data_IF_840977617812
#
_entry.id   IF_840977617812
#
_cell.length_a   1.000
_cell.length_b   1.000
_cell.length_c   1.000
_cell.angle_alpha   90.00
_cell.angle_beta   90.00
_cell.angle_gamma   90.00
#
_symmetry.space_group_name_H-M   'P 1'
#
loop_
_entity.id
_entity.type
_entity.pdbx_description
1 polymer ?
#
# COMPACT_ATOMS: atom_id res chain seq x y z
N UNK A 1 14.04 14.34 -33.60
CA UNK A 1 14.95 13.75 -32.56
C UNK A 1 14.05 12.90 -31.68
N UNK A 2 13.40 11.96 -32.23
CA UNK A 2 13.94 10.45 -31.17
C UNK A 2 14.79 10.92 -29.88
N UNK A 3 15.14 10.50 -28.85
CA UNK A 3 14.05 9.08 -28.22
C UNK A 3 13.41 9.46 -26.83
N UNK A 4 12.60 8.87 -26.34
CA UNK A 4 12.86 7.46 -25.20
C UNK A 4 11.74 7.08 -24.68
N UNK A 5 10.53 6.26 -25.79
CA UNK A 5 9.46 5.62 -24.63
C UNK A 5 10.26 4.58 -24.31
N UNK A 6 10.34 4.34 -22.95
CA UNK A 6 11.16 3.29 -22.22
C UNK A 6 10.21 2.07 -22.04
N UNK A 7 10.24 1.02 -22.26
CA UNK A 7 9.31 -0.18 -22.84
C UNK A 7 9.78 -0.51 -21.47
N UNK A 8 8.10 -0.59 -21.15
CA UNK A 8 7.61 -1.25 -19.94
C UNK A 8 6.94 -2.19 -20.61
N UNK A 9 7.87 -3.30 -20.69
CA UNK A 9 7.05 -4.40 -21.06
C UNK A 9 6.27 -5.01 -19.93
N UNK A 10 4.77 -5.05 -19.86
CA UNK A 10 3.90 -5.18 -19.14
C UNK A 10 4.37 -7.12 -18.48
N UNK A 11 4.91 -7.01 -18.07
CA UNK A 11 4.58 -8.29 -17.47
C UNK A 11 3.71 -9.02 -17.07
N UNK A 12 3.01 -9.19 -17.65
CA UNK A 12 1.56 -9.71 -16.95
C UNK A 12 1.30 -11.32 -15.91
N UNK A 13 2.88 -11.89 -16.18
CA UNK A 13 2.91 -13.18 -15.24
C UNK A 13 3.92 -12.33 -13.70
N UNK A 14 2.52 -12.77 -12.93
CA UNK A 14 3.17 -12.75 -11.27
C UNK A 14 4.08 -13.39 -11.45
N UNK A 15 5.16 -13.01 -10.68
CA UNK A 15 6.33 -14.26 -10.29
C UNK A 15 5.48 -14.24 -9.00
N UNK A 16 5.89 -16.01 -8.59
CA UNK A 16 5.77 -16.73 -7.21
C UNK A 16 5.82 -16.12 -6.30
N UNK A 17 7.85 -15.13 -6.46
CA UNK A 17 7.54 -14.36 -5.29
C UNK A 17 7.34 -12.92 -5.11
N UNK A 18 6.24 -12.44 -5.58
CA UNK A 18 5.57 -11.06 -5.58
C UNK A 18 4.63 -11.28 -4.83
N UNK A 19 3.68 -12.54 -4.31
CA UNK A 19 2.46 -12.47 -3.77
C UNK A 19 3.23 -13.26 -2.05
N UNK A 20 2.62 -11.86 -1.64
CA UNK A 20 2.70 -11.59 -0.30
C UNK A 20 1.62 -11.64 0.46
N UNK A 21 0.75 -12.33 0.83
CA UNK A 21 -0.47 -11.60 1.43
C UNK A 21 -0.03 -10.73 2.93
N UNK A 22 -1.21 -9.88 2.96
CA UNK A 22 -1.04 -9.03 4.14
C UNK A 22 -0.30 -9.69 5.42
N UNK A 23 0.59 -9.59 6.48
CA UNK A 23 0.11 -10.53 7.52
C UNK A 23 -0.79 -9.41 8.48
N UNK A 24 -1.33 -11.00 9.57
CA UNK A 24 -2.51 -11.27 10.23
C UNK A 24 -2.09 -9.74 11.28
N UNK A 25 -0.86 -9.61 12.21
CA UNK A 25 -0.41 -8.18 12.64
C UNK A 25 -0.64 -6.70 11.84
N UNK A 26 -0.59 -6.75 10.69
CA UNK A 26 -0.47 -5.70 9.67
C UNK A 26 -2.29 -5.29 9.73
N UNK A 27 -2.45 -6.51 9.48
CA UNK A 27 -4.41 -6.27 8.85
C UNK A 27 -4.81 -5.96 10.04
N UNK A 28 -4.76 -6.76 11.45
CA UNK A 28 -5.20 -6.07 12.27
C UNK A 28 -4.70 -4.90 12.73
N UNK A 29 -3.86 -4.06 13.07
CA UNK A 29 -3.10 -3.27 12.67
C UNK A 29 -4.01 -1.95 11.87
N UNK A 30 -3.92 -2.41 10.95
CA UNK A 30 -4.98 -1.42 9.57
C UNK A 30 -6.56 -1.27 9.89
N UNK A 31 -7.06 -2.43 10.30
CA UNK A 31 -8.62 -2.55 10.94
C UNK A 31 -8.86 -1.54 11.86
N UNK A 32 -8.09 -1.95 12.81
CA UNK A 32 -7.76 -1.01 14.11
C UNK A 32 -7.59 0.73 13.77
N UNK A 33 -6.99 1.28 12.83
CA UNK A 33 -7.11 2.17 12.22
C UNK A 33 -8.13 2.90 11.85
N UNK A 34 -8.51 4.32 13.07
CA UNK A 34 -9.94 5.33 13.32
C UNK A 34 -10.09 6.29 13.01
N UNK A 35 -8.96 6.98 11.85
CA UNK A 35 -8.51 8.44 11.71
C UNK A 35 -9.74 8.50 10.31
N UNK A 36 -10.00 7.68 9.49
CA UNK A 36 -11.14 7.87 8.92
C UNK A 36 -12.16 8.46 8.81
N UNK A 37 -13.08 9.48 8.87
CA UNK A 37 -14.68 9.54 9.00
C UNK A 37 -15.45 9.11 7.57
N UNK A 38 -14.67 8.27 6.92
CA UNK A 38 -15.45 7.58 5.85
C UNK A 38 -15.00 5.98 5.94
N UNK A 39 -15.65 5.62 5.86
CA UNK A 39 -15.52 4.14 5.95
C UNK A 39 -15.98 3.49 4.89
N UNK A 40 -15.94 4.40 3.40
CA UNK A 40 -16.10 3.85 2.62
C UNK A 40 -14.01 3.89 1.17
N UNK A 41 -13.64 2.54 1.41
CA UNK A 41 -12.47 2.26 1.21
C UNK A 41 -12.05 1.58 -0.22
N UNK A 42 -11.07 1.62 -0.98
CA UNK A 42 -11.40 0.43 -1.99
C UNK A 42 -9.38 -0.33 -1.98
N UNK A 43 -9.39 -1.62 -2.02
CA UNK A 43 -8.41 -2.40 -1.79
C UNK A 43 -8.26 -2.72 -2.82
N UNK A 44 -7.22 -2.46 -3.55
CA UNK A 44 -6.86 -2.58 -5.48
C UNK A 44 -5.76 -3.80 -5.46
N UNK A 45 -5.34 -4.44 -4.74
CA UNK A 45 -4.24 -5.70 -4.69
C UNK A 45 -5.26 -6.94 -3.22
N UNK A 46 -6.10 -7.02 -3.66
CA UNK A 46 -6.99 -7.65 -2.55
C UNK A 46 -6.35 -9.39 -2.15
N UNK A 47 -6.13 -9.73 -3.24
CA UNK A 47 -5.21 -10.94 -3.05
C UNK A 47 -6.01 -12.00 -2.26
N UNK A 48 -6.00 -12.63 -0.62
CA UNK A 48 -6.90 -13.57 -0.72
C UNK A 48 -7.94 -12.89 0.49
N UNK A 49 -8.12 -11.52 -0.34
CA UNK A 49 -9.16 -10.85 1.16
C UNK A 49 -8.89 -10.46 2.42
N UNK A 50 -7.97 -11.09 3.08
CA UNK A 50 -7.67 -11.12 4.53
C UNK A 50 -8.16 -9.48 4.82
N UNK A 51 -7.26 -8.47 4.04
CA UNK A 51 -7.51 -7.11 4.60
C UNK A 51 -9.22 -6.79 4.68
N UNK A 52 -10.05 -7.15 3.35
CA UNK A 52 -11.12 -6.69 3.42
C UNK A 52 -11.86 -7.39 4.49
N UNK A 53 -11.99 -8.60 4.62
CA UNK A 53 -12.78 -8.78 5.49
C UNK A 53 -12.50 -8.60 6.97
N UNK A 54 -10.85 -8.24 7.57
CA UNK A 54 -11.14 -7.35 8.56
C UNK A 54 -11.48 -5.64 8.89
N UNK A 55 -11.56 -5.08 7.54
CA UNK A 55 -12.25 -3.69 7.34
C UNK A 55 -13.05 -3.64 7.69
N UNK A 56 -14.00 -4.73 6.99
CA UNK A 56 -15.49 -4.89 7.47
C UNK A 56 -15.79 -5.31 8.73
N UNK A 57 -15.38 -6.02 9.29
CA UNK A 57 -15.63 -6.48 10.84
C UNK A 57 -15.37 -4.91 11.81
N UNK A 58 -14.77 -3.54 10.87
CA UNK A 58 -14.67 -2.40 11.07
C UNK A 58 -15.92 -1.41 10.69
N UNK A 59 -17.38 -2.03 10.02
CA UNK A 59 -18.22 -1.28 9.36
C UNK A 59 -17.22 -0.83 8.27
N UNK A 60 -16.12 -0.95 7.87
CA UNK A 60 -15.68 -0.45 6.20
C UNK A 60 -16.70 -1.39 5.06
N UNK A 61 -17.28 -0.34 4.78
CA UNK A 61 -17.95 -0.76 2.98
C UNK A 61 -16.55 -0.54 2.09
N UNK A 62 -16.06 -1.90 1.56
CA UNK A 62 -14.42 -1.93 1.06
C UNK A 62 -15.27 -2.42 -0.57
N UNK A 63 -15.00 -1.52 -1.62
CA UNK A 63 -14.48 -1.71 -2.47
C UNK A 63 -13.34 -3.18 -2.93
N UNK A 64 -13.42 -4.05 -3.21
CA UNK A 64 -12.17 -5.33 -3.47
C UNK A 64 -11.63 -5.43 -4.85
N UNK A 65 -10.83 -5.21 -5.21
CA UNK A 65 -10.18 -5.48 -6.64
C UNK A 65 -9.15 -6.06 -6.41
N UNK A 66 -8.44 -7.41 -7.28
CA UNK A 66 -7.32 -7.83 -7.78
C UNK A 66 -6.97 -8.41 -9.07
N UNK A 67 -5.64 -8.12 -9.55
CA UNK A 67 -5.13 -8.57 -10.66
C UNK A 67 -5.29 -9.94 -11.03
N UNK A 68 -5.23 -11.17 -10.32
CA UNK A 68 -6.34 -12.45 -10.06
C UNK A 68 -7.38 -12.38 -10.77
N UNK A 69 -8.19 -11.15 -9.92
CA UNK A 69 -9.76 -11.39 -10.63
C UNK A 69 -10.09 -10.55 -12.17
N UNK A 70 -8.82 -10.38 -12.88
CA UNK A 70 -8.38 -9.85 -14.17
C UNK A 70 -9.33 -8.30 -14.17
N UNK A 71 -8.17 -7.47 -12.44
CA UNK A 71 -8.76 -5.92 -12.68
C UNK A 71 -7.10 -5.45 -12.32
N UNK A 72 -6.75 -5.27 -13.15
CA UNK A 72 -5.46 -4.66 -12.98
C UNK A 72 -5.43 -3.30 -12.71
N UNK A 73 -5.02 -2.69 -11.32
CA UNK A 73 -5.14 -1.80 -10.67
C UNK A 73 -4.52 -0.31 -11.83
N UNK A 74 -3.74 -0.24 -12.27
CA UNK A 74 -3.42 0.19 -14.07
C UNK A 74 -4.16 0.92 -14.90
N UNK A 75 -5.29 -0.51 -15.08
CA UNK A 75 -6.21 -0.17 -15.90
C UNK A 75 -7.27 1.02 -15.97
N UNK A 76 -7.46 1.18 -14.48
CA UNK A 76 -8.34 2.15 -14.06
C UNK A 76 -7.93 3.53 -14.38
N UNK A 77 -9.33 4.62 -14.62
CA UNK A 77 -8.85 5.54 -15.46
C UNK A 77 -9.62 6.69 -14.18
N UNK A 78 -10.61 6.38 -13.25
CA UNK A 78 -10.62 6.71 -12.44
C UNK A 78 -11.54 5.46 -10.80
N UNK A 79 -11.02 6.34 -9.79
CA UNK A 79 -11.16 5.48 -8.61
C UNK A 79 -12.26 5.41 -8.08
N UNK A 80 -12.83 4.32 -8.05
CA UNK A 80 -13.93 3.99 -7.53
C UNK A 80 -14.39 4.25 -5.93
N UNK A 81 -13.62 5.00 -5.00
CA UNK A 81 -13.69 5.94 -4.19
C UNK A 81 -12.57 6.57 -3.69
N UNK A 82 -12.54 7.56 -2.85
CA UNK A 82 -11.78 8.78 -2.58
C UNK A 82 -10.21 8.52 -1.62
N UNK A 83 -10.72 6.96 -1.38
CA UNK A 83 -9.45 6.57 -0.16
C UNK A 83 -9.12 5.13 -0.35
N UNK A 84 -8.34 4.88 -0.35
CA UNK A 84 -7.43 3.32 -1.16
C UNK A 84 -6.54 2.77 0.29
N UNK A 85 -7.17 1.42 0.78
CA UNK A 85 -5.97 1.31 1.86
C UNK A 85 -5.35 -0.23 1.01
N UNK A 86 -4.14 -0.75 1.07
CA UNK A 86 -3.85 -1.81 0.70
C UNK A 86 -2.45 -2.21 1.09
N UNK A 87 -1.84 -3.41 0.47
CA UNK A 87 -0.47 -3.73 0.52
C UNK A 87 -0.18 -3.95 -1.03
N UNK A 88 0.16 -3.02 -1.68
CA UNK A 88 0.61 -3.15 -3.12
C UNK A 88 2.11 -3.96 -3.20
N UNK A 89 1.99 -4.07 -4.86
CA UNK A 89 3.25 -4.71 -5.16
C UNK A 89 4.60 -4.24 -5.03
N UNK A 90 5.53 -4.22 -3.94
CA UNK A 90 6.47 -3.27 -3.47
C UNK A 90 7.67 -3.05 -5.12
N UNK A 91 7.41 -3.81 -5.75
CA UNK A 91 8.35 -3.20 -6.87
C UNK A 91 8.02 -2.18 -7.80
N UNK A 92 6.18 -2.03 -7.79
CA UNK A 92 5.75 -0.98 -8.50
C UNK A 92 5.59 -0.05 -7.75
N UNK A 93 5.47 0.49 -6.21
CA UNK A 93 4.79 0.86 -5.67
C UNK A 93 5.09 2.13 -5.76
N UNK A 94 5.97 2.94 -6.41
CA UNK A 94 5.97 4.03 -6.98
C UNK A 94 5.53 4.91 -7.75
N UNK A 95 5.06 4.05 -8.83
CA UNK A 95 4.20 4.08 -10.02
C UNK A 95 2.94 3.83 -9.50
N UNK A 96 2.37 3.08 -8.62
CA UNK A 96 1.06 2.94 -7.95
C UNK A 96 0.73 4.06 -6.96
N UNK A 97 1.53 4.87 -6.61
CA UNK A 97 1.41 6.19 -6.02
C UNK A 97 0.98 7.38 -6.66
N UNK A 98 1.79 7.31 -7.83
CA UNK A 98 1.35 8.45 -8.89
C UNK A 98 0.40 8.03 -9.57
N UNK A 99 0.15 7.03 -10.20
CA UNK A 99 -0.93 6.03 -10.56
C UNK A 99 -2.76 6.64 -9.38
N UNK A 100 -2.32 6.24 -8.35
CA UNK A 100 -3.72 6.63 -7.74
C UNK A 100 -4.03 7.94 -7.42
N UNK A 101 -3.10 8.89 -7.23
CA UNK A 101 -3.54 10.30 -7.19
C UNK A 101 -4.01 10.80 -9.00
N UNK A 102 -3.09 10.33 -9.61
CA UNK A 102 -3.49 10.71 -10.97
C UNK A 102 -4.64 10.49 -11.54
N UNK A 103 -5.80 8.93 -10.76
CA UNK A 103 -7.01 8.77 -11.15
C UNK A 103 -8.08 9.12 -10.16
N UNK A 104 -7.65 10.18 -9.39
CA UNK A 104 -8.49 10.87 -8.37
C UNK A 104 -8.31 10.04 -7.22
N UNK A 105 -7.83 9.62 -6.24
CA UNK A 105 -7.45 8.72 -4.84
C UNK A 105 -6.99 10.15 -4.10
N UNK A 106 -8.06 10.33 -2.82
CA UNK A 106 -7.43 11.49 -2.46
C UNK A 106 -6.60 11.40 -0.71
N UNK A 107 -6.98 10.19 -0.43
CA UNK A 107 -6.35 9.65 0.70
C UNK A 107 -5.86 7.70 0.79
N UNK A 108 -4.35 7.69 1.19
CA UNK A 108 -4.38 6.66 0.99
C UNK A 108 -3.19 5.84 2.10
N UNK A 109 -4.06 4.78 2.19
CA UNK A 109 -2.89 4.00 3.44
C UNK A 109 -2.09 2.95 2.59
N UNK A 110 -0.89 2.57 2.96
CA UNK A 110 -0.23 1.30 1.77
C UNK A 110 0.81 0.72 3.18
N UNK A 111 0.87 -0.25 3.25
CA UNK A 111 1.67 -0.94 3.36
C UNK A 111 3.03 -1.24 2.82
N UNK A 112 4.05 -0.75 3.20
CA UNK A 112 5.51 -0.28 2.52
C UNK A 112 6.58 -0.96 3.10
N UNK A 113 7.65 -1.10 1.94
CA UNK A 113 9.19 -1.07 2.67
C UNK A 113 9.50 -0.03 3.67
N UNK A 114 10.46 -0.40 4.22
CA UNK A 114 10.88 0.61 5.04
C UNK A 114 12.13 1.65 4.77
N UNK A 115 12.40 1.27 3.59
CA UNK A 115 13.52 1.59 2.94
C UNK A 115 12.78 2.70 1.83
N UNK A 116 11.57 2.83 1.82
CA UNK A 116 10.40 3.60 0.36
C UNK A 116 11.65 4.79 0.00
N UNK A 117 11.98 5.46 1.07
CA UNK A 117 12.52 6.95 0.64
C UNK A 117 13.87 6.64 0.87
N UNK A 118 14.56 5.64 1.20
CA UNK A 118 15.91 6.01 1.58
C UNK A 118 16.89 5.34 0.16
N UNK A 119 16.43 6.14 -0.78
CA UNK A 119 17.31 6.30 -2.12
C UNK A 119 16.92 7.53 -2.93
N UNK A 120 17.43 8.13 -4.15
CA UNK A 120 17.30 9.13 -4.78
C UNK A 120 15.98 9.19 -5.08
N UNK A 121 15.49 8.16 -6.10
CA UNK A 121 14.10 7.87 -6.59
C UNK A 121 13.09 8.10 -5.35
N UNK A 122 13.24 7.33 -4.16
CA UNK A 122 12.28 7.98 -3.14
C UNK A 122 12.64 9.00 -2.33
N UNK A 123 13.44 10.16 -3.08
CA UNK A 123 13.41 11.34 -2.50
C UNK A 123 12.51 12.13 -3.30
N UNK A 124 12.87 11.65 -4.86
CA UNK A 124 12.03 12.79 -5.96
C UNK A 124 10.33 11.92 -5.62
N UNK A 125 10.30 10.57 -5.57
CA UNK A 125 8.74 10.07 -5.46
C UNK A 125 8.00 11.48 -4.39
N UNK A 126 8.82 11.35 -2.83
CA UNK A 126 8.38 11.71 -1.63
C UNK A 126 7.86 13.58 -2.13
N UNK A 127 8.99 14.27 -2.66
CA UNK A 127 8.84 15.60 -3.30
C UNK A 127 7.42 15.65 -4.26
N UNK A 128 7.41 14.66 -4.75
CA UNK A 128 5.68 14.48 -5.63
C UNK A 128 4.80 14.11 -4.74
N UNK A 129 4.67 13.20 -4.35
CA UNK A 129 3.41 12.75 -2.88
C UNK A 129 3.85 12.52 -2.37
N UNK A 130 3.92 14.08 -0.93
CA UNK A 130 4.66 13.66 0.67
C UNK A 130 3.60 13.13 0.83
N UNK A 131 3.57 12.28 1.97
CA UNK A 131 2.87 11.37 3.02
C UNK A 131 2.63 11.86 4.19
N UNK A 132 1.21 12.09 4.87
CA UNK A 132 1.65 12.99 5.89
C UNK A 132 1.92 12.17 6.81
N UNK A 133 2.11 10.89 7.33
CA UNK A 133 2.88 9.71 7.81
C UNK A 133 3.68 8.98 7.11
N UNK A 134 4.70 8.76 8.00
CA UNK A 134 5.50 7.82 7.70
C UNK A 134 6.11 6.57 9.34
N UNK A 135 5.55 5.74 8.96
CA UNK A 135 5.35 4.91 10.40
C UNK A 135 6.24 3.84 10.32
N UNK A 136 7.16 3.48 11.26
CA UNK A 136 8.05 2.66 10.88
C UNK A 136 7.77 1.53 11.73
N UNK A 137 7.52 0.04 11.88
CA UNK A 137 7.32 -0.67 12.24
C UNK A 137 8.24 -1.27 13.38
N UNK A 138 8.08 -1.24 14.58
CA UNK A 138 9.30 -2.15 15.07
C UNK A 138 9.60 -2.99 15.63
N UNK A 139 8.64 -4.24 15.02
CA UNK A 139 8.85 -5.98 14.61
C UNK A 139 9.09 -6.33 13.26
N UNK A 140 9.38 -7.47 12.87
CA UNK A 140 9.54 -7.84 11.83
C UNK A 140 8.32 -9.00 11.64
N UNK A 141 7.95 -9.37 10.34
CA UNK A 141 6.69 -10.21 9.98
C UNK A 141 7.54 -11.88 9.80
N UNK A 142 7.61 -13.12 10.06
CA UNK A 142 7.38 -14.19 9.61
C UNK A 142 6.78 -14.67 8.37
N UNK A 143 6.70 -13.89 7.42
CA UNK A 143 6.00 -14.59 5.99
C UNK A 143 5.88 -16.22 5.78
N UNK A 144 7.13 -16.23 6.26
CA UNK A 144 7.38 -17.67 5.19
C UNK A 144 7.20 -18.82 6.09
N UNK A 145 7.16 -18.80 7.74
CA UNK A 145 6.90 -19.91 8.80
C UNK A 145 8.08 -20.17 8.73
N UNK A 146 8.75 -19.63 8.57
CA UNK A 146 10.30 -21.06 8.74
C UNK A 146 11.22 -21.07 10.05
N UNK A 147 10.57 -19.97 11.06
CA UNK A 147 11.06 -20.30 12.08
C UNK A 147 12.60 -19.96 12.37
N UNK A 148 12.85 -18.14 12.61
CA UNK A 148 13.89 -17.86 13.11
C UNK A 148 13.78 -16.11 13.38
N UNK A 149 14.78 -15.72 13.38
CA UNK A 149 14.65 -13.83 12.96
C UNK A 149 13.75 -13.06 11.76
N UNK A 150 12.92 -13.04 11.60
CA UNK A 150 11.85 -12.93 10.55
C UNK A 150 13.10 -11.59 10.27
N UNK A 151 12.38 -11.67 8.78
CA UNK A 151 13.38 -10.92 7.79
C UNK A 151 13.12 -9.65 7.57
N UNK A 152 11.76 -9.38 6.93
CA UNK A 152 10.84 -8.45 6.81
C UNK A 152 10.65 -7.45 7.57
N UNK A 153 11.15 -6.17 7.92
CA UNK A 153 10.65 -5.03 8.13
C UNK A 153 10.14 -4.20 7.44
N UNK A 154 8.32 -4.10 7.56
CA UNK A 154 7.85 -3.02 6.93
C UNK A 154 7.96 -1.13 7.53
N UNK A 155 7.06 -0.87 7.29
CA UNK A 155 6.69 0.86 7.10
C UNK A 155 4.90 0.94 6.64
N UNK A 156 4.21 1.72 7.50
CA UNK A 156 3.14 2.36 7.21
C UNK A 156 3.15 3.39 6.62
N UNK A 157 2.78 4.28 5.45
CA UNK A 157 2.84 5.45 5.03
C UNK A 157 1.24 5.65 4.85
N UNK A 158 0.83 7.04 5.22
CA UNK A 158 -0.60 7.79 5.44
C UNK A 158 -0.48 8.68 4.36
N UNK A 159 -1.24 9.03 3.83
CA UNK A 159 -1.75 10.63 2.57
C UNK A 159 -3.07 10.83 3.20
N UNK A 160 -3.50 11.82 3.82
CA UNK A 160 -4.34 12.52 3.94
C UNK A 160 -4.82 12.89 2.91
N UNK A 161 -3.80 13.60 1.82
CA UNK A 161 -3.91 14.38 0.87
C UNK A 161 -2.91 13.90 -0.27
N UNK A 162 -3.00 14.47 -1.24
CA UNK A 162 -1.89 14.16 -2.19
C UNK A 162 -0.32 14.32 -2.02
N UNK A 163 -0.79 15.62 -1.68
CA UNK A 163 1.20 16.06 -1.17
C UNK A 163 1.06 16.94 0.31
N UNK A 164 1.08 15.97 1.03
CA UNK A 164 1.01 16.83 2.70
C UNK A 164 2.48 17.98 2.89
N UNK A 165 2.03 18.95 3.27
CA UNK A 165 3.08 20.02 3.84
C UNK A 165 4.29 19.57 4.48
N UNK A 166 3.87 18.21 5.04
CA UNK A 166 5.14 17.81 6.36
C UNK A 166 4.78 16.10 6.13
N UNK A 167 5.49 15.78 6.34
CA UNK A 167 5.72 14.33 7.19
C UNK A 167 5.68 13.93 8.26
N UNK A 168 4.91 13.42 9.36
CA UNK A 168 5.50 13.41 10.30
C UNK A 168 6.10 11.63 10.54
N UNK A 169 7.21 11.38 11.42
CA UNK A 169 7.61 9.87 11.40
C UNK A 169 7.33 9.29 12.82
N UNK A 170 6.86 8.27 12.53
CA UNK A 170 6.29 7.72 13.77
C UNK A 170 6.85 6.42 13.97
N UNK A 171 6.58 5.10 14.84
CA UNK A 171 7.18 3.98 15.31
C UNK A 171 6.15 3.67 15.77
N UNK A 172 5.49 2.66 15.28
CA UNK A 172 4.34 1.51 15.65
C UNK A 172 4.76 0.48 16.56
N UNK A 173 4.15 -0.18 17.83
CA UNK A 173 4.46 -1.77 17.90
C UNK A 173 3.23 -2.48 17.32
N UNK A 174 3.76 -3.66 17.58
CA UNK A 174 3.24 -4.69 16.99
C UNK A 174 1.67 -4.89 18.01
N UNK A 175 0.45 -5.29 17.28
CA UNK A 175 -0.94 -5.25 18.10
C UNK A 175 -1.08 -6.40 19.03
N UNK A 176 -1.36 -6.10 20.24
CA UNK A 176 -1.19 -7.00 21.34
C UNK A 176 -2.71 -8.48 20.96
N UNK A 177 -2.67 -9.02 20.59
CA UNK A 177 -3.40 -10.24 20.74
C UNK A 177 -4.69 -10.21 21.08
#
# INVERSE_FOLDING_TARGET
>A
MEICGSAYERQKVRNENDFYPTPHSIVKLLANYSEWESLYVWEPCAGDFRLVEALQTRDYKVIATDLDQGQDFFDFKEAPCPHLMTNPPFKMIRPFIDHAFAIGVERMVLVCPKRLWACKKGWEQFHRHRPARFINLNWREDYLGKGGSPDRALAISIWESPNASRCQYEVWSKPYE
#
